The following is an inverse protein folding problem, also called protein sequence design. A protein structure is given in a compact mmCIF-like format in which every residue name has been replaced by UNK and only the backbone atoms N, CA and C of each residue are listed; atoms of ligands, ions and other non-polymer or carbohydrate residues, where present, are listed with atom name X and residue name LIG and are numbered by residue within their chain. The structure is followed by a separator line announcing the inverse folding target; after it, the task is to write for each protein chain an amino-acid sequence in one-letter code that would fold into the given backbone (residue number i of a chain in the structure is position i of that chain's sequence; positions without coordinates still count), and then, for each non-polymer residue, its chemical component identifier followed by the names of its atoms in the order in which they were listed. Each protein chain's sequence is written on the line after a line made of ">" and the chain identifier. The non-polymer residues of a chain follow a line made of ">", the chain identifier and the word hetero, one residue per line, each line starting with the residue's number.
data_IF_745605761539
#
_entry.id   IF_745605761539
#
_cell.length_a   1.000
_cell.length_b   1.000
_cell.length_c   1.000
_cell.angle_alpha   90.00
_cell.angle_beta   90.00
_cell.angle_gamma   90.00
#
_symmetry.space_group_name_H-M   'P 1'
#
loop_
_entity.id
_entity.type
_entity.pdbx_description
1 polymer ?
#
# COMPACT_ATOMS: atom_id res chain seq x y z
N UNK A 1 -0.09 -24.63 28.93
CA UNK A 1 -0.61 -23.03 28.70
C UNK A 1 0.42 -21.75 29.17
N UNK A 2 1.74 -21.74 29.06
CA UNK A 2 2.58 -21.43 29.42
C UNK A 2 3.01 -20.27 28.16
N UNK A 3 2.81 -21.07 26.79
CA UNK A 3 3.76 -20.35 25.78
C UNK A 3 2.63 -19.14 24.94
N UNK A 4 1.33 -19.52 25.18
CA UNK A 4 0.37 -18.53 24.86
C UNK A 4 0.00 -17.11 25.51
N UNK A 5 0.14 -17.27 26.75
CA UNK A 5 -0.07 -15.89 27.50
C UNK A 5 1.31 -14.81 27.65
N UNK A 6 2.28 -15.66 27.75
CA UNK A 6 3.79 -14.82 27.06
C UNK A 6 3.93 -14.13 25.98
N UNK A 7 3.43 -15.20 24.95
CA UNK A 7 3.15 -14.90 23.29
C UNK A 7 1.76 -13.60 23.24
N UNK A 8 0.76 -13.31 23.89
CA UNK A 8 0.07 -12.59 23.88
C UNK A 8 0.85 -10.95 24.90
N UNK A 9 1.41 -11.72 26.37
CA UNK A 9 2.13 -10.34 26.64
C UNK A 9 2.71 -9.47 26.05
N UNK A 10 3.19 -10.15 25.55
CA UNK A 10 5.01 -9.82 24.38
C UNK A 10 3.78 -8.90 23.16
N UNK A 11 2.89 -9.15 22.70
CA UNK A 11 1.87 -9.06 21.49
C UNK A 11 1.77 -7.58 22.39
N UNK A 12 1.17 -7.32 23.30
CA UNK A 12 0.55 -6.11 24.14
C UNK A 12 1.18 -5.02 24.13
N UNK A 13 2.81 -5.15 24.68
CA UNK A 13 4.11 -4.42 25.27
C UNK A 13 4.49 -3.69 23.69
N UNK A 14 4.86 -5.12 22.78
CA UNK A 14 5.24 -4.50 21.21
C UNK A 14 4.16 -3.42 20.78
N UNK A 15 3.17 -3.68 21.13
CA UNK A 15 1.72 -2.22 20.53
C UNK A 15 2.14 -1.19 21.06
N UNK A 16 1.97 -1.24 22.38
CA UNK A 16 2.43 -0.09 23.29
C UNK A 16 3.91 0.70 23.17
N UNK A 17 4.83 0.16 22.94
CA UNK A 17 5.99 0.54 22.38
C UNK A 17 6.13 0.97 21.36
N UNK A 18 5.24 0.43 20.49
CA UNK A 18 5.43 1.01 18.70
C UNK A 18 4.50 2.04 18.84
N UNK A 19 4.07 2.39 19.71
CA UNK A 19 3.33 3.57 19.50
C UNK A 19 4.25 4.61 20.47
N UNK A 20 4.77 4.81 21.56
CA UNK A 20 5.91 5.33 22.02
C UNK A 20 7.22 5.88 21.19
N UNK A 21 7.37 4.42 20.12
CA UNK A 21 8.34 5.21 19.21
C UNK A 21 7.88 6.39 18.51
N UNK A 22 7.04 5.87 17.81
CA UNK A 22 5.86 6.84 16.95
C UNK A 22 5.66 8.14 17.45
N UNK A 23 4.85 8.54 18.86
CA UNK A 23 4.93 9.46 19.67
C UNK A 23 6.64 10.56 19.88
N UNK A 24 6.98 9.46 19.95
CA UNK A 24 8.50 10.17 19.98
C UNK A 24 9.06 11.04 19.05
N UNK A 25 9.25 10.12 17.43
CA UNK A 25 9.51 10.64 16.55
C UNK A 25 9.01 11.91 16.11
N UNK A 26 7.51 11.78 16.29
CA UNK A 26 5.65 12.92 16.17
C UNK A 26 7.05 13.99 16.81
N UNK A 27 6.83 13.89 18.12
CA UNK A 27 7.32 15.40 19.07
C UNK A 27 8.79 15.98 18.42
N UNK A 28 9.83 14.48 18.11
CA UNK A 28 10.85 15.36 17.61
C UNK A 28 10.31 15.83 15.82
N UNK A 29 9.46 15.88 15.50
CA UNK A 29 8.90 15.84 13.78
C UNK A 29 9.77 15.36 12.74
N UNK A 30 10.45 14.35 12.90
CA UNK A 30 11.02 13.12 12.37
C UNK A 30 10.91 13.12 11.05
N UNK A 31 11.36 12.95 9.92
CA UNK A 31 11.04 13.10 8.46
C UNK A 31 10.23 11.34 8.51
N UNK A 32 11.12 10.23 9.19
CA UNK A 32 10.31 9.05 9.26
C UNK A 32 9.62 8.47 10.49
N UNK A 33 8.32 8.16 10.56
CA UNK A 33 7.87 8.18 11.79
C UNK A 33 7.32 6.31 11.45
N UNK A 34 7.90 5.62 12.49
CA UNK A 34 7.94 4.38 12.34
C UNK A 34 6.44 3.77 12.87
N UNK A 35 5.03 3.75 11.96
CA UNK A 35 3.80 3.57 12.37
C UNK A 35 3.47 2.03 11.33
N UNK A 36 4.68 1.58 10.99
CA UNK A 36 4.35 0.00 10.83
C UNK A 36 5.03 -0.83 11.54
N UNK A 37 5.85 -0.33 12.91
CA UNK A 37 6.16 -1.47 13.62
C UNK A 37 5.31 -2.29 14.70
N UNK A 38 4.17 -1.81 14.63
CA UNK A 38 3.04 -2.51 15.31
C UNK A 38 1.64 -2.20 14.30
N UNK A 39 0.67 -3.30 14.11
CA UNK A 39 -0.69 -3.51 13.73
C UNK A 39 -1.68 -2.27 14.25
N UNK A 40 -1.55 -1.79 15.31
CA UNK A 40 -2.33 -1.04 16.08
C UNK A 40 -1.48 0.72 15.39
N UNK A 41 -0.16 0.86 15.55
CA UNK A 41 -0.04 2.26 14.71
C UNK A 41 -0.11 2.50 13.60
N UNK A 42 -0.17 1.16 12.29
CA UNK A 42 -1.14 1.56 11.61
C UNK A 42 -2.39 1.49 11.20
N UNK A 43 -3.29 1.16 12.26
CA UNK A 43 -4.50 1.63 11.89
C UNK A 43 -4.63 3.21 12.82
N UNK A 44 -3.76 3.30 13.70
CA UNK A 44 -3.71 5.12 13.99
C UNK A 44 -2.90 6.04 13.05
N UNK A 45 -2.78 5.45 11.86
CA UNK A 45 -1.33 6.12 10.95
C UNK A 45 -2.56 7.52 10.92
N UNK A 46 -3.91 7.90 10.66
CA UNK A 46 -4.79 9.14 10.03
C UNK A 46 -4.97 9.43 11.54
N UNK A 47 -4.69 8.91 12.73
CA UNK A 47 -5.53 9.65 13.83
C UNK A 47 -4.20 10.49 14.07
N UNK A 48 -3.07 9.83 13.99
CA UNK A 48 -1.80 10.43 14.73
C UNK A 48 -0.80 11.24 13.51
N UNK A 49 -1.73 11.05 12.26
CA UNK A 49 -0.90 11.86 11.01
C UNK A 49 -0.92 13.20 10.87
N UNK A 50 -1.68 13.87 11.36
CA UNK A 50 -1.88 15.34 11.45
C UNK A 50 -3.17 15.68 10.55
N UNK A 51 -4.07 14.55 10.11
CA UNK A 51 -5.32 14.86 9.66
C UNK A 51 -6.52 14.75 10.73
N UNK A 52 -6.63 14.02 11.73
CA UNK A 52 -7.64 14.08 12.75
C UNK A 52 -7.37 14.69 14.14
N UNK A 53 -8.15 14.79 15.22
CA UNK A 53 -8.51 15.64 16.48
C UNK A 53 -8.14 14.81 17.08
N UNK A 54 -7.11 14.40 17.85
CA UNK A 54 -6.84 12.95 18.57
C UNK A 54 -6.96 13.51 20.09
N UNK A 55 -7.44 12.55 20.85
CA UNK A 55 -7.68 13.10 22.38
C UNK A 55 -7.33 11.59 23.39
N UNK A 56 -6.46 11.79 24.15
CA UNK A 56 -6.07 10.65 24.83
C UNK A 56 -6.66 10.68 26.46
N UNK A 57 -7.38 9.86 27.06
CA UNK A 57 -7.25 9.46 28.29
C UNK A 57 -6.78 8.35 28.84
N UNK A 58 -6.68 8.72 30.02
CA UNK A 58 -5.56 7.86 30.69
C UNK A 58 -5.66 7.39 31.92
N UNK A 59 -6.42 6.35 32.42
CA UNK A 59 -6.21 5.77 33.53
C UNK A 59 -5.45 5.32 34.11
N UNK A 60 -5.50 5.46 36.00
CA UNK A 60 -4.62 5.55 36.81
C UNK A 60 -5.42 5.13 37.99
N UNK A 61 -4.59 3.97 38.83
CA UNK A 61 -5.30 3.45 40.08
C UNK A 61 -4.26 4.64 40.95
N UNK A 62 -5.10 4.80 41.90
CA UNK A 62 -4.56 5.50 43.57
C UNK A 62 -3.65 4.50 43.96
N UNK A 63 -3.54 3.60 43.83
CA UNK A 63 -3.51 2.20 45.31
C UNK A 63 -2.14 2.27 44.85
N UNK A 64 -1.01 1.97 46.18
CA UNK A 64 0.27 2.35 47.13
C UNK A 64 0.87 1.09 45.74
N UNK A 65 0.49 0.40 45.53
CA UNK A 65 0.78 -1.00 44.61
C UNK A 65 1.39 -0.71 43.31
N UNK A 66 0.16 0.21 43.06
CA UNK A 66 0.14 0.86 41.06
C UNK A 66 1.52 1.77 41.26
N UNK A 67 1.96 2.40 41.89
CA UNK A 67 2.55 3.50 42.06
C UNK A 67 3.35 3.28 40.64
N UNK A 68 4.18 2.50 40.91
CA UNK A 68 5.36 2.59 39.89
C UNK A 68 5.15 2.04 38.27
N UNK A 69 3.43 1.71 38.09
CA UNK A 69 2.55 1.59 36.33
C UNK A 69 2.06 2.89 36.61
N UNK A 70 1.47 3.71 37.43
CA UNK A 70 0.65 5.26 37.03
C UNK A 70 2.12 6.08 36.64
N UNK A 71 3.66 5.77 37.56
CA UNK A 71 4.23 7.22 37.12
C UNK A 71 4.72 6.58 35.37
N UNK A 72 4.63 5.23 35.12
CA UNK A 72 5.25 4.93 34.05
C UNK A 72 3.88 5.78 32.94
N UNK A 73 2.61 5.65 33.48
CA UNK A 73 1.84 5.53 32.36
C UNK A 73 1.43 7.37 32.27
N UNK A 74 2.03 8.18 33.29
CA UNK A 74 1.64 9.87 32.97
C UNK A 74 2.66 10.64 32.55
N UNK A 75 4.27 8.87 32.91
CA UNK A 75 5.12 9.99 31.76
C UNK A 75 4.69 9.82 30.53
N UNK A 76 4.28 8.73 29.72
CA UNK A 76 3.70 8.38 28.75
C UNK A 76 2.76 9.14 28.26
N UNK A 77 1.77 10.37 28.89
CA UNK A 77 0.84 11.00 28.77
C UNK A 77 1.49 12.03 28.42
N UNK A 78 2.35 12.92 29.14
CA UNK A 78 3.64 13.92 29.14
C UNK A 78 3.98 13.90 27.54
N UNK A 79 4.93 12.88 27.32
CA UNK A 79 5.23 13.06 25.90
C UNK A 79 4.31 13.09 24.82
N UNK A 80 2.84 12.30 25.10
CA UNK A 80 1.84 12.50 24.14
C UNK A 80 1.62 13.89 23.94
N UNK A 81 1.03 14.77 25.11
CA UNK A 81 1.21 16.49 25.24
C UNK A 81 1.48 16.97 24.50
N UNK A 82 3.18 16.75 24.16
CA UNK A 82 3.99 17.88 23.25
C UNK A 82 4.05 17.29 21.95
N UNK A 83 3.24 15.94 21.51
CA UNK A 83 2.88 16.29 20.04
C UNK A 83 1.73 17.06 19.53
N UNK A 84 2.36 17.82 18.68
CA UNK A 84 1.72 18.89 17.93
C UNK A 84 1.34 17.97 16.05
N UNK A 85 0.49 17.27 16.45
CA UNK A 85 -0.13 16.87 15.48
C UNK A 85 -0.99 18.04 14.07
N UNK A 86 -0.26 18.07 13.38
CA UNK A 86 -0.34 19.77 12.47
C UNK A 86 -2.03 19.81 12.34
N UNK A 87 -2.48 21.27 11.63
CA UNK A 87 -4.01 21.58 11.94
C UNK A 87 -4.20 20.46 10.92
N UNK A 88 -5.87 19.77 11.46
CA UNK A 88 -6.53 18.54 10.68
C UNK A 88 -7.50 19.18 9.57
N UNK A 89 -7.19 19.04 8.66
CA UNK A 89 -7.53 19.39 7.19
C UNK A 89 -8.86 18.75 7.14
N UNK A 90 -9.96 19.54 7.03
CA UNK A 90 -11.13 19.80 6.69
C UNK A 90 -11.42 18.88 5.51
N UNK A 91 -12.05 17.62 5.90
CA UNK A 91 -12.50 16.71 4.31
C UNK A 91 -13.43 16.63 3.80
N UNK A 92 -13.20 18.40 2.95
CA UNK A 92 -14.56 19.26 2.07
C UNK A 92 -14.09 18.60 0.80
N UNK A 93 -14.47 17.31 0.06
CA UNK A 93 -14.46 17.18 -1.19
C UNK A 93 -14.76 18.44 -1.92
N UNK A 94 -13.79 19.01 -2.07
CA UNK A 94 -14.21 19.93 -3.55
C UNK A 94 -14.79 19.81 -4.38
N UNK A 95 -16.15 20.51 -5.21
CA UNK A 95 -16.97 19.82 -6.15
C UNK A 95 -16.09 19.47 -7.15
N UNK A 96 -14.78 20.13 -7.76
CA UNK A 96 -13.84 19.44 -8.42
C UNK A 96 -13.71 18.09 -8.36
N UNK A 97 -13.54 17.40 -7.35
CA UNK A 97 -13.04 15.70 -6.68
C UNK A 97 -14.52 15.30 -7.27
N UNK A 98 -15.42 15.45 -6.77
CA UNK A 98 -16.58 15.03 -7.20
C UNK A 98 -16.88 14.98 -8.64
N UNK A 99 -16.70 15.96 -9.27
CA UNK A 99 -16.97 15.92 -11.21
C UNK A 99 -15.68 14.92 -11.53
N UNK A 100 -14.42 15.39 -11.10
CA UNK A 100 -13.61 14.03 -11.58
C UNK A 100 -13.94 12.79 -11.22
N UNK A 101 -14.70 12.37 -10.32
CA UNK A 101 -14.66 10.96 -9.45
C UNK A 101 -15.86 10.80 -10.59
N UNK A 102 -16.45 11.42 -11.37
CA UNK A 102 -17.67 10.65 -12.31
C UNK A 102 -17.44 10.78 -13.21
N UNK A 103 -16.79 11.67 -13.78
CA UNK A 103 -15.58 11.64 -15.11
C UNK A 103 -15.12 10.25 -15.33
N UNK A 104 -14.05 9.78 -13.81
CA UNK A 104 -13.22 8.77 -13.86
C UNK A 104 -14.22 7.54 -13.87
N UNK A 105 -15.23 7.20 -13.24
CA UNK A 105 -16.70 6.32 -13.22
C UNK A 105 -16.92 6.40 -14.91
N UNK A 106 -17.51 7.29 -15.31
CA UNK A 106 -18.20 7.47 -17.02
C UNK A 106 -17.17 6.87 -17.60
N UNK A 107 -15.48 6.90 -18.21
CA UNK A 107 -14.92 6.30 -18.60
C UNK A 107 -14.73 5.07 -18.38
N UNK A 108 -14.33 4.54 -17.44
CA UNK A 108 -14.41 3.62 -16.67
C UNK A 108 -15.51 2.18 -17.47
N UNK A 109 -16.62 2.30 -17.32
CA UNK A 109 -17.56 1.98 -18.06
C UNK A 109 -17.64 1.97 -19.50
N UNK A 110 -17.25 3.38 -19.86
CA UNK A 110 -17.75 3.37 -21.13
C UNK A 110 -16.24 2.32 -21.92
N UNK A 111 -14.98 1.87 -21.53
CA UNK A 111 -13.81 1.27 -21.60
C UNK A 111 -14.33 -0.60 -21.77
N UNK A 112 -15.13 -0.62 -20.64
CA UNK A 112 -15.53 -1.85 -19.94
C UNK A 112 -16.59 -2.50 -21.25
N UNK A 113 -17.54 -1.49 -21.81
CA UNK A 113 -18.27 -2.10 -22.87
C UNK A 113 -17.50 -2.29 -24.48
N UNK A 114 -16.63 -1.41 -24.40
CA UNK A 114 -15.98 -1.46 -25.91
C UNK A 114 -15.07 -2.69 -25.67
N UNK A 115 -14.25 -3.47 -24.75
CA UNK A 115 -13.90 -4.62 -25.02
C UNK A 115 -14.83 -5.62 -24.39
N UNK A 116 -16.06 -5.83 -23.92
CA UNK A 116 -16.62 -7.00 -24.81
C UNK A 116 -17.30 -6.69 -25.95
N UNK A 117 -17.38 -5.76 -26.82
CA UNK A 117 -18.13 -5.45 -28.06
C UNK A 117 -16.38 -6.01 -29.64
N UNK A 118 -15.50 -6.52 -28.49
CA UNK A 118 -14.60 -6.85 -29.67
C UNK A 118 -14.75 -8.43 -30.12
N UNK A 119 -15.47 -9.43 -29.43
CA UNK A 119 -15.30 -10.93 -29.57
C UNK A 119 -16.54 -11.27 -30.90
N UNK A 120 -16.81 -10.25 -31.06
CA UNK A 120 -18.50 -10.85 -31.64
C UNK A 120 -18.58 -10.89 -33.08
N UNK A 121 -17.23 -10.32 -33.99
CA UNK A 121 -17.17 -9.76 -35.40
C UNK A 121 -15.84 -10.69 -36.01
N UNK A 122 -15.43 -12.03 -35.21
CA UNK A 122 -14.29 -12.91 -36.40
C UNK A 122 -15.45 -13.63 -36.69
N UNK A 123 -16.50 -14.76 -35.84
CA UNK A 123 -16.92 -15.89 -36.20
C UNK A 123 -17.47 -15.67 -37.57
N UNK A 124 -18.51 -14.71 -38.83
CA UNK A 124 -19.24 -14.43 -39.49
C UNK A 124 -18.79 -14.59 -41.09
N UNK A 125 -17.63 -14.84 -40.96
CA UNK A 125 -16.66 -14.19 -42.39
C UNK A 125 -15.91 -15.27 -43.11
N UNK A 126 -16.20 -16.79 -42.30
CA UNK A 126 -15.44 -17.85 -43.09
C UNK A 126 -16.37 -18.88 -43.60
N UNK A 127 -17.19 -18.73 -44.27
CA UNK A 127 -17.71 -19.95 -45.27
C UNK A 127 -18.42 -19.07 -46.96
N UNK A 128 -16.54 -19.46 -47.26
CA UNK A 128 -16.58 -20.56 -48.40
C UNK A 128 -15.22 -20.27 -49.07
N UNK A 129 -15.07 -21.55 -50.09
CA UNK A 129 -14.12 -22.13 -50.33
C UNK A 129 -12.66 -22.86 -49.91
N UNK A 130 -12.64 -24.16 -50.04
CA UNK A 130 -12.29 -25.21 -50.75
C UNK A 130 -11.83 -26.62 -50.18
N UNK A 131 -12.71 -27.38 -49.98
CA UNK A 131 -12.06 -28.97 -50.32
C UNK A 131 -10.66 -29.24 -50.31
N UNK A 132 -11.04 -30.25 -50.04
CA UNK A 132 -9.56 -31.88 -50.27
C UNK A 132 -8.46 -32.08 -49.01
N UNK A 133 -8.67 -33.19 -48.14
CA UNK A 133 -8.08 -34.08 -47.47
C UNK A 133 -7.35 -35.36 -48.62
N UNK A 134 -6.28 -36.31 -47.78
CA UNK A 134 -5.76 -35.97 -46.48
C UNK A 134 -3.71 -36.56 -47.39
N UNK A 135 -3.36 -36.84 -45.98
CA UNK A 135 -1.66 -37.25 -46.24
C UNK A 135 -1.30 -38.55 -46.47
N UNK A 136 0.06 -38.62 -46.48
CA UNK A 136 0.51 -40.00 -45.40
C UNK A 136 2.22 -39.79 -45.39
N UNK A 137 2.62 -39.43 -44.11
CA UNK A 137 3.57 -40.68 -43.38
C UNK A 137 5.08 -40.34 -43.81
N UNK A 138 5.77 -40.17 -43.33
CA UNK A 138 6.20 -40.38 -41.65
C UNK A 138 7.44 -41.22 -41.62
N UNK A 139 9.02 -40.81 -42.14
CA UNK A 139 10.06 -41.42 -40.95
C UNK A 139 11.17 -40.74 -40.30
N UNK A 140 11.12 -40.20 -39.37
CA UNK A 140 11.64 -40.68 -37.99
C UNK A 140 13.34 -40.62 -38.11
N UNK A 141 13.65 -39.57 -37.18
CA UNK A 141 14.56 -39.99 -35.79
C UNK A 141 15.32 -38.99 -35.60
N UNK A 142 14.80 -38.24 -34.79
CA UNK A 142 15.43 -38.05 -33.20
C UNK A 142 16.60 -36.69 -33.16
N UNK A 143 16.92 -36.01 -32.08
CA UNK A 143 16.41 -35.60 -31.10
C UNK A 143 16.59 -34.11 -30.34
N UNK A 144 15.93 -33.45 -29.69
CA UNK A 144 16.61 -31.71 -28.61
C UNK A 144 16.75 -31.04 -29.70
N UNK A 145 16.06 -29.62 -29.66
CA UNK A 145 16.15 -28.61 -28.94
C UNK A 145 17.12 -27.55 -28.95
N UNK A 146 17.13 -26.48 -29.71
CA UNK A 146 16.14 -25.21 -29.89
C UNK A 146 17.25 -24.14 -29.29
N UNK A 147 17.69 -23.66 -30.16
CA UNK A 147 18.23 -22.53 -30.53
C UNK A 147 18.42 -21.80 -31.71
N UNK A 148 18.92 -20.16 -31.86
CA UNK A 148 18.84 -19.28 -32.52
C UNK A 148 17.75 -18.48 -33.19
N UNK A 149 17.45 -17.31 -33.25
CA UNK A 149 18.02 -16.05 -33.00
C UNK A 149 17.29 -14.98 -33.77
N UNK A 150 17.91 -13.53 -34.47
CA UNK A 150 17.69 -12.29 -33.61
C UNK A 150 16.92 -11.19 -33.99
N UNK A 151 16.91 -9.92 -33.28
CA UNK A 151 16.88 -8.55 -34.23
C UNK A 151 16.01 -7.79 -34.02
N UNK A 152 15.36 -7.00 -33.02
CA UNK A 152 14.86 -6.09 -32.83
C UNK A 152 15.65 -4.69 -32.62
N UNK A 153 15.67 -3.64 -33.75
CA UNK A 153 16.31 -2.44 -33.48
C UNK A 153 15.82 -1.21 -33.37
N UNK A 154 16.36 -0.41 -32.78
CA UNK A 154 16.15 1.12 -33.22
C UNK A 154 14.60 1.86 -31.91
N UNK A 155 14.44 2.96 -31.56
CA UNK A 155 15.53 3.83 -30.89
C UNK A 155 14.44 4.21 -29.94
N UNK A 156 15.10 3.94 -28.50
CA UNK A 156 14.55 5.04 -27.30
C UNK A 156 15.67 5.90 -26.65
N UNK A 157 15.75 7.43 -27.04
CA UNK A 157 17.33 8.03 -26.17
C UNK A 157 17.08 8.00 -24.74
N UNK A 158 18.39 7.74 -24.18
CA UNK A 158 18.07 8.04 -22.62
C UNK A 158 18.81 9.37 -22.23
N UNK A 159 17.97 9.73 -21.08
CA UNK A 159 18.31 11.34 -20.65
C UNK A 159 19.56 11.22 -20.03
N UNK A 160 20.25 12.21 -20.18
CA UNK A 160 22.01 12.48 -19.77
C UNK A 160 21.66 12.98 -18.42
N UNK A 161 22.85 12.49 -17.41
CA UNK A 161 23.44 12.77 -16.30
C UNK A 161 22.97 13.97 -15.92
N UNK A 162 22.34 14.34 -15.02
CA UNK A 162 22.90 15.87 -14.34
C UNK A 162 23.28 15.99 -13.22
N UNK A 163 24.96 16.40 -13.60
CA UNK A 163 25.68 16.35 -12.48
C UNK A 163 25.70 17.25 -11.38
N UNK A 164 26.82 16.34 -9.68
CA UNK A 164 26.41 16.87 -9.10
C UNK A 164 26.97 18.97 -8.77
N UNK A 165 26.31 19.12 -7.91
CA UNK A 165 26.79 20.02 -7.78
C UNK A 165 27.25 20.19 -6.07
N UNK A 166 28.17 20.61 -5.59
CA UNK A 166 29.40 20.83 -4.42
C UNK A 166 29.09 22.69 -4.77
N UNK A 167 28.44 23.05 -3.43
CA UNK A 167 28.71 24.47 -2.83
C UNK A 167 28.44 24.55 -1.58
#
# INVERSE_FOLDING_TARGET
>A
VTGERLKEAQHINKSLSALGDVIASLAQKNAHVPYRNSKLTQLLQDSLGGQAKTLMFVHISPESDAVGETISTLKFAERVSTVELGAARLNKESGEVKELKEQISRLKTALQMKDSGSEQNITRNSEALNTKMPSPVFSNRRQGSCDLLPGQANFRQPMEDVGNIEV
#
